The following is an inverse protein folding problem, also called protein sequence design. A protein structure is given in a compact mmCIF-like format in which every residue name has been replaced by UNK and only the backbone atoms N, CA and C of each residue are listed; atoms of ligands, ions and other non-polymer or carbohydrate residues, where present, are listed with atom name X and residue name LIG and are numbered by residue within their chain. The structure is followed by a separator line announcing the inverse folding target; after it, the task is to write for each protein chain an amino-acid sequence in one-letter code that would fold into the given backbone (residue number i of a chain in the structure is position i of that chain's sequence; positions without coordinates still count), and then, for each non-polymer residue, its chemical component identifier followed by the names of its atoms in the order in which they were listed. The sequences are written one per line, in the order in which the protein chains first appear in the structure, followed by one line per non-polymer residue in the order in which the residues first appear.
data_IF_702438618438
#
_entry.id   IF_702438618438
#
_cell.length_a   1.000
_cell.length_b   1.000
_cell.length_c   1.000
_cell.angle_alpha   90.00
_cell.angle_beta   90.00
_cell.angle_gamma   90.00
#
_symmetry.space_group_name_H-M   'P 1'
#
loop_
_entity.id
_entity.type
_entity.pdbx_description
1 polymer ?
#
# COMPACT_ATOMS: atom_id res chain seq x y z
N UNK A 1 18.00 -14.89 16.76
CA UNK A 1 16.41 -15.20 16.80
C UNK A 1 15.79 -13.26 16.72
N UNK A 2 14.78 -13.30 15.50
CA UNK A 2 14.59 -11.70 15.46
C UNK A 2 13.70 -11.73 16.45
N UNK A 3 14.16 -11.02 18.07
CA UNK A 3 12.64 -10.65 18.78
C UNK A 3 12.06 -9.86 17.63
N UNK A 4 10.82 -10.40 17.55
CA UNK A 4 9.88 -9.78 17.02
C UNK A 4 9.75 -8.57 17.69
N UNK A 5 10.00 -7.33 17.60
CA UNK A 5 9.93 -6.17 18.61
C UNK A 5 8.46 -5.75 18.23
N UNK A 6 7.59 -5.74 19.01
CA UNK A 6 5.88 -5.33 19.14
C UNK A 6 5.99 -3.93 18.38
N UNK A 7 6.45 -2.98 19.16
CA UNK A 7 7.34 -1.98 18.72
C UNK A 7 7.50 -1.73 16.94
N UNK A 8 8.62 -2.41 16.81
CA UNK A 8 8.52 -2.06 15.17
C UNK A 8 6.60 -3.10 14.36
N UNK A 9 6.46 -4.32 14.57
CA UNK A 9 5.51 -4.28 14.25
C UNK A 9 4.08 -3.46 14.05
N UNK A 10 3.85 -2.28 15.39
CA UNK A 10 3.28 -1.69 15.21
C UNK A 10 3.20 -1.00 14.50
N UNK A 11 4.70 0.11 14.57
CA UNK A 11 5.10 1.04 13.77
C UNK A 11 4.87 0.44 12.23
N UNK A 12 4.73 -0.32 12.14
CA UNK A 12 5.09 -0.96 10.22
C UNK A 12 3.20 -1.05 9.89
N UNK A 13 2.56 -1.31 10.91
CA UNK A 13 0.96 -1.80 11.06
C UNK A 13 0.39 -0.46 10.71
N UNK A 14 0.87 0.94 12.00
CA UNK A 14 0.49 2.38 11.35
C UNK A 14 0.82 2.71 10.43
N UNK A 15 1.97 3.17 9.79
CA UNK A 15 2.62 3.61 8.97
C UNK A 15 1.67 2.87 7.83
N UNK A 16 1.46 1.72 7.37
CA UNK A 16 0.91 0.82 6.93
C UNK A 16 -0.40 1.46 7.11
N UNK A 17 -1.29 1.27 7.79
CA UNK A 17 -2.27 2.32 7.33
C UNK A 17 -2.83 3.43 6.80
N UNK A 18 -1.38 4.59 7.01
CA UNK A 18 -1.56 5.82 6.14
C UNK A 18 -1.87 5.53 4.99
N UNK A 19 -0.83 4.55 4.52
CA UNK A 19 -1.07 3.98 2.71
C UNK A 19 -2.48 3.55 2.43
N UNK A 20 -3.14 2.83 2.51
CA UNK A 20 -3.96 1.67 3.08
C UNK A 20 -5.21 3.11 3.00
N UNK A 21 -5.45 4.11 4.13
CA UNK A 21 -6.25 5.52 3.72
C UNK A 21 -6.11 5.93 2.59
N UNK A 22 -5.30 6.50 2.19
CA UNK A 22 -4.65 7.21 0.92
C UNK A 22 -4.93 6.82 -0.40
N UNK A 23 -4.90 5.35 -0.73
CA UNK A 23 -5.23 4.39 -1.62
C UNK A 23 -6.52 3.91 -1.60
N UNK A 24 -6.90 3.53 -0.72
CA UNK A 24 -8.27 2.39 -0.49
C UNK A 24 -9.45 3.37 -0.18
N UNK A 25 -9.26 4.32 0.80
CA UNK A 25 -10.05 5.41 1.49
C UNK A 25 -10.25 6.16 -0.37
N UNK A 26 -9.45 6.75 -1.21
CA UNK A 26 -9.88 7.48 -2.22
C UNK A 26 -10.34 6.76 -3.06
N UNK A 27 -10.72 5.88 -2.97
CA UNK A 27 -11.17 4.60 -4.06
C UNK A 27 -13.16 4.37 -3.70
N UNK A 28 -12.92 4.52 -2.15
CA UNK A 28 -14.27 4.07 -1.66
C UNK A 28 -14.83 5.10 -1.88
N UNK A 29 -14.13 6.70 -1.22
CA UNK A 29 -15.02 7.97 -1.47
C UNK A 29 -14.90 8.08 -3.06
N UNK A 30 -14.73 8.44 -4.16
CA UNK A 30 -14.72 8.55 -5.31
C UNK A 30 -16.40 7.44 -5.55
N UNK A 31 -16.46 6.26 -5.46
CA UNK A 31 -17.59 5.53 -5.18
C UNK A 31 -18.45 5.84 -4.64
N UNK A 32 -18.26 6.44 -3.49
CA UNK A 32 -19.80 6.24 -2.61
C UNK A 32 -20.08 7.35 -2.48
N UNK A 33 -19.55 8.91 -3.32
CA UNK A 33 -19.80 9.79 -3.71
C UNK A 33 -21.49 9.98 -4.92
N UNK A 34 -21.83 9.28 -5.53
CA UNK A 34 -22.37 8.75 -6.22
C UNK A 34 -23.76 7.48 -6.03
N UNK A 35 -23.41 7.03 -5.04
CA UNK A 35 -24.62 6.18 -4.20
C UNK A 35 -25.55 6.62 -3.38
N UNK A 36 -26.62 6.02 -3.28
CA UNK A 36 -27.90 6.35 -2.52
C UNK A 36 -27.51 5.52 -0.89
N UNK A 37 -27.45 6.17 0.78
CA UNK A 37 -27.46 5.49 1.43
C UNK A 37 -27.35 4.29 1.43
N UNK A 38 -28.21 3.69 1.38
CA UNK A 38 -29.23 2.04 1.64
C UNK A 38 -28.05 1.50 0.34
N UNK A 39 -27.39 1.58 -0.56
CA UNK A 39 -26.51 1.03 -1.03
C UNK A 39 -24.72 0.72 -0.61
N UNK A 40 -24.71 2.17 -0.04
CA UNK A 40 -23.39 1.91 0.36
C UNK A 40 -22.30 0.91 1.69
N UNK A 41 -23.61 0.44 2.15
CA UNK A 41 -22.93 -0.88 3.12
C UNK A 41 -22.72 -1.99 2.36
N UNK A 42 -23.47 -2.40 1.36
CA UNK A 42 -23.19 -3.93 1.04
C UNK A 42 -21.90 -3.59 -0.45
N UNK A 43 -21.92 -2.08 -0.80
CA UNK A 43 -20.22 -1.79 -1.34
C UNK A 43 -19.48 -2.21 -1.05
N UNK A 44 -19.26 -1.10 0.59
CA UNK A 44 -17.89 -0.94 1.38
C UNK A 44 -17.94 -2.62 1.74
N UNK A 45 -19.21 -3.62 2.40
CA UNK A 45 -18.38 -4.66 2.65
C UNK A 45 -17.92 -5.92 1.42
N UNK A 46 -18.60 -5.46 0.58
CA UNK A 46 -17.64 -6.44 -0.36
C UNK A 46 -16.77 -6.08 -1.15
N UNK A 47 -16.12 -4.93 -1.03
CA UNK A 47 -15.21 -3.89 -1.58
C UNK A 47 -13.74 -4.56 -0.26
N UNK A 48 -13.99 -4.59 0.64
CA UNK A 48 -13.18 -4.93 1.76
C UNK A 48 -13.08 -6.68 1.89
N UNK A 49 -14.11 -7.29 1.60
CA UNK A 49 -13.66 -8.56 1.62
C UNK A 49 -13.22 -8.81 0.22
N UNK A 50 -13.55 -8.55 -1.06
CA UNK A 50 -12.35 -8.54 -2.06
C UNK A 50 -10.86 -7.86 -1.85
N UNK A 51 -10.96 -7.22 -1.24
CA UNK A 51 -9.63 -6.53 -0.94
C UNK A 51 -8.84 -7.30 0.26
N UNK A 52 -9.46 -8.09 1.10
CA UNK A 52 -9.08 -8.90 2.26
C UNK A 52 -8.72 -10.31 1.09
N UNK A 53 -9.31 -10.71 0.37
CA UNK A 53 -9.29 -11.78 -0.65
C UNK A 53 -7.78 -11.59 -0.82
N UNK A 54 -7.64 -10.63 -1.83
CA UNK A 54 -6.65 -10.47 -3.16
C UNK A 54 -5.72 -10.10 -2.36
N UNK A 55 -5.57 -9.74 -1.12
CA UNK A 55 -4.18 -9.28 -0.70
C UNK A 55 -3.80 -10.75 0.41
N UNK A 56 -4.86 -11.91 0.96
CA UNK A 56 -4.29 -12.93 1.45
C UNK A 56 -4.08 -13.60 -0.01
N UNK A 57 -4.33 -13.76 -0.97
CA UNK A 57 -3.97 -14.55 -2.07
C UNK A 57 -2.82 -14.46 -2.78
N UNK A 58 -2.40 -12.88 -2.89
CA UNK A 58 -0.99 -12.28 -3.31
C UNK A 58 -0.16 -12.56 -2.32
N UNK A 59 -0.47 -12.44 -1.37
CA UNK A 59 0.36 -12.93 -0.16
C UNK A 59 0.66 -14.14 -0.05
N UNK A 60 -0.05 -15.22 -0.17
CA UNK A 60 -0.07 -16.65 0.09
C UNK A 60 0.73 -17.11 -1.59
N UNK A 61 0.74 -16.91 -2.62
CA UNK A 61 1.24 -16.89 -4.18
C UNK A 61 2.78 -16.63 -3.14
N UNK A 62 3.11 -15.08 -3.18
CA UNK A 62 4.43 -14.65 -2.94
C UNK A 62 5.18 -15.35 -2.32
N UNK A 63 4.83 -15.87 -0.89
CA UNK A 63 5.03 -16.51 0.49
C UNK A 63 5.54 -18.25 -0.34
N UNK A 64 4.71 -18.54 -1.43
CA UNK A 64 5.00 -19.56 -1.71
C UNK A 64 6.19 -19.63 -2.80
N UNK A 65 6.07 -19.05 -3.83
CA UNK A 65 6.94 -18.76 -4.46
C UNK A 65 8.55 -18.43 -3.70
N UNK A 66 8.46 -17.37 -2.72
CA UNK A 66 9.74 -17.30 -1.61
C UNK A 66 9.89 -18.50 -0.96
N UNK A 67 9.09 -19.51 -0.57
CA UNK A 67 9.39 -20.90 -0.10
C UNK A 67 10.18 -21.61 -0.74
N UNK A 68 9.60 -21.54 -2.14
CA UNK A 68 10.25 -22.27 -3.38
C UNK A 68 12.02 -21.99 -3.63
N UNK A 69 11.92 -20.60 -3.76
CA UNK A 69 13.10 -19.82 -4.16
C UNK A 69 14.38 -19.74 -3.29
N UNK A 70 13.92 -20.05 -2.24
CA UNK A 70 15.09 -19.83 -0.73
C UNK A 70 15.18 -21.07 -1.10
N UNK A 71 15.28 -22.11 -1.47
CA UNK A 71 15.71 -23.51 -1.06
C UNK A 71 17.21 -23.39 -2.37
N UNK A 72 16.95 -22.56 -3.39
CA UNK A 72 18.00 -22.81 -4.57
C UNK A 72 18.73 -21.38 -4.68
N UNK A 73 18.64 -20.37 -4.17
CA UNK A 73 19.41 -19.04 -5.15
C UNK A 73 19.10 -18.57 -3.45
N UNK A 74 20.59 -17.39 -3.55
CA UNK A 74 20.74 -16.35 -2.37
C UNK A 74 19.49 -15.09 -2.45
N UNK A 75 18.72 -15.63 -2.36
CA UNK A 75 17.43 -14.42 -2.58
C UNK A 75 17.96 -13.03 -1.53
N UNK A 76 18.53 -13.15 -1.22
CA UNK A 76 18.91 -11.82 0.17
C UNK A 76 19.11 -10.49 -0.80
N UNK A 77 19.94 -10.99 -2.01
CA UNK A 77 20.78 -9.42 -2.82
C UNK A 77 19.01 -9.06 -3.24
N UNK A 78 18.34 -9.65 -3.83
CA UNK A 78 17.22 -9.71 -5.04
C UNK A 78 16.30 -8.93 -4.16
N UNK A 79 16.07 -9.67 -2.89
CA UNK A 79 15.37 -8.80 -2.03
C UNK A 79 15.62 -7.50 -1.41
N UNK A 80 16.71 -6.97 -1.15
CA UNK A 80 17.40 -5.57 -0.98
C UNK A 80 17.30 -4.89 -2.30
N UNK A 81 17.46 -5.39 -3.05
CA UNK A 81 17.44 -4.47 -4.73
C UNK A 81 15.73 -4.25 -4.43
N UNK A 82 14.62 -5.30 -4.74
CA UNK A 82 13.74 -4.60 -4.68
C UNK A 82 12.83 -3.99 -3.59
N UNK A 83 13.30 -3.91 -2.39
CA UNK A 83 13.08 -3.63 -1.09
C UNK A 83 13.60 -1.88 -1.12
N UNK A 84 14.84 -1.61 -1.59
CA UNK A 84 15.49 -0.39 -2.06
C UNK A 84 14.49 0.46 -3.36
N UNK A 85 13.79 -0.60 -4.22
CA UNK A 85 13.20 0.35 -5.24
C UNK A 85 12.00 0.68 -4.93
N UNK A 86 11.19 0.11 -3.72
CA UNK A 86 9.89 -0.10 -3.17
C UNK A 86 9.97 0.85 -2.52
N UNK A 87 10.84 0.98 -1.47
CA UNK A 87 11.04 2.44 -0.85
C UNK A 87 11.47 4.15 -1.63
N UNK A 88 11.86 4.02 -2.70
CA UNK A 88 11.93 4.76 -3.72
C UNK A 88 10.76 5.07 -4.24
N UNK A 89 10.29 4.31 -4.31
CA UNK A 89 8.76 4.92 -5.21
C UNK A 89 7.60 5.35 -4.41
N UNK A 90 7.85 4.55 -3.31
CA UNK A 90 6.77 5.12 -1.77
C UNK A 90 7.32 6.34 -1.74
N UNK A 91 8.57 7.17 -1.63
CA UNK A 91 9.28 8.25 -1.01
C UNK A 91 8.24 9.13 -2.19
N UNK A 92 8.71 8.74 -3.69
CA UNK A 92 7.57 9.87 -4.88
C UNK A 92 6.79 9.59 -4.62
N UNK A 93 5.66 8.87 -4.18
CA UNK A 93 4.24 8.77 -4.19
C UNK A 93 3.76 9.53 -3.25
N UNK A 94 4.67 9.79 -2.22
CA UNK A 94 4.34 10.53 -1.09
C UNK A 94 4.53 11.87 -1.09
N UNK A 95 5.50 12.39 -2.20
CA UNK A 95 6.20 13.68 -2.27
C UNK A 95 5.11 14.01 -3.48
N UNK A 96 4.35 13.27 -3.90
CA UNK A 96 3.64 13.67 -5.45
C UNK A 96 1.79 14.01 -4.38
N UNK A 97 1.36 13.08 -3.31
CA UNK A 97 0.28 13.41 -3.03
C UNK A 97 0.04 14.90 -2.06
N UNK A 98 1.15 15.14 -0.96
CA UNK A 98 1.88 15.85 0.10
C UNK A 98 1.78 17.28 -0.95
N UNK A 99 1.97 16.89 -2.25
CA UNK A 99 1.95 18.40 -2.91
C UNK A 99 3.24 19.52 -2.48
N UNK A 100 3.93 18.75 -1.81
CA UNK A 100 5.09 19.87 -1.06
C UNK A 100 5.91 20.10 -2.20
N UNK A 101 5.97 19.40 -3.24
CA UNK A 101 6.58 20.23 -4.49
C UNK A 101 6.08 21.49 -4.59
N UNK A 102 5.76 22.74 -4.10
CA UNK A 102 6.00 23.81 -4.76
C UNK A 102 6.72 24.27 -6.14
N UNK A 103 6.15 23.23 -6.72
CA UNK A 103 6.48 23.48 -8.47
C UNK A 103 5.13 24.00 -9.13
N UNK A 104 4.02 22.86 -8.51
CA UNK A 104 2.60 22.99 -9.00
C UNK A 104 2.11 24.58 -8.86
N UNK A 105 2.25 25.20 -7.67
CA UNK A 105 2.00 26.62 -7.01
C UNK A 105 3.04 27.44 -7.84
N UNK A 106 4.22 27.24 -8.20
CA UNK A 106 4.82 28.13 -8.93
C UNK A 106 4.51 27.84 -10.59
N UNK A 107 4.19 26.35 -10.98
CA UNK A 107 3.37 26.62 -12.52
C UNK A 107 2.24 27.61 -12.68
N UNK A 108 1.25 27.40 -11.29
CA UNK A 108 -0.18 28.11 -11.40
C UNK A 108 0.43 29.41 -11.19
N UNK A 109 1.20 30.17 -11.07
CA UNK A 109 1.78 31.66 -10.94
C UNK A 109 2.23 31.81 -11.98
N UNK A 110 2.69 31.07 -13.22
CA UNK A 110 3.20 31.30 -14.58
C UNK A 110 2.38 30.77 -15.54
N UNK A 111 1.34 30.35 -15.68
CA UNK A 111 0.21 30.66 -16.07
C UNK A 111 -0.89 31.55 -15.86
#
# INVERSE_FOLDING_TARGET
MPEIDLISAFVVGLLGGVHCVGMCGGIVGAMSFGLPAQRQMPLLVSYNIGRIASYTFAGALMGALGFYFSGLLPVQHAQRVLQGFAGIFMILLGLYLGGWWGVLSRLEKAG
#
